data_IF_795242621272
#
_entry.id   IF_795242621272
#
_cell.length_a   1.000
_cell.length_b   1.000
_cell.length_c   1.000
_cell.angle_alpha   90.00
_cell.angle_beta   90.00
_cell.angle_gamma   90.00
#
_symmetry.space_group_name_H-M   'P 1'
#
loop_
_entity.id
_entity.type
_entity.pdbx_description
1 polymer ?
#
# COMPACT_ATOMS: atom_id res chain seq x y z
N UNK A 1 19.14 -1.09 25.52
CA UNK A 1 18.52 -1.48 24.74
C UNK A 1 16.88 -1.34 23.27
N UNK A 2 16.42 -1.81 23.86
CA UNK A 2 14.70 -1.89 23.67
C UNK A 2 14.28 0.01 23.80
N UNK A 3 14.88 0.76 24.38
CA UNK A 3 14.38 1.98 24.42
C UNK A 3 15.07 2.67 23.55
N UNK A 4 16.12 3.00 23.27
CA UNK A 4 16.92 3.40 21.78
C UNK A 4 16.70 2.78 20.51
N UNK A 5 15.73 1.89 20.52
CA UNK A 5 15.74 1.73 19.49
C UNK A 5 13.99 2.69 18.89
N UNK A 6 13.19 2.22 19.72
CA UNK A 6 11.62 2.80 20.06
C UNK A 6 11.77 4.17 20.05
N UNK A 7 12.84 4.83 20.40
CA UNK A 7 13.35 6.12 20.56
C UNK A 7 13.73 7.00 19.02
N UNK A 8 14.52 6.14 18.46
CA UNK A 8 14.89 6.10 16.68
C UNK A 8 13.57 5.92 15.62
N UNK A 9 13.15 4.77 15.99
CA UNK A 9 12.05 4.80 15.07
C UNK A 9 11.11 6.14 15.48
N UNK A 10 10.62 5.96 16.62
CA UNK A 10 9.47 7.09 16.54
C UNK A 10 10.36 8.58 16.49
N UNK A 11 11.26 8.93 16.34
CA UNK A 11 11.93 10.26 15.50
C UNK A 11 12.60 9.97 14.71
N UNK A 12 12.44 8.92 13.92
CA UNK A 12 12.56 9.02 12.57
C UNK A 12 11.22 9.20 11.50
N UNK A 13 10.12 8.27 12.62
CA UNK A 13 8.82 8.68 11.68
C UNK A 13 8.31 10.49 11.72
N UNK A 14 8.63 10.97 12.61
CA UNK A 14 8.16 12.10 13.27
C UNK A 14 9.28 13.03 11.97
N UNK A 15 10.43 12.78 12.09
CA UNK A 15 11.28 13.46 11.27
C UNK A 15 10.42 13.31 9.44
N UNK A 16 10.12 12.37 9.42
CA UNK A 16 9.54 12.15 8.28
C UNK A 16 8.70 12.68 7.40
N UNK A 17 7.25 12.44 8.69
CA UNK A 17 5.73 13.61 8.74
C UNK A 17 6.62 14.82 8.54
N UNK A 18 7.47 15.43 9.34
CA UNK A 18 7.62 16.89 9.48
C UNK A 18 8.45 17.37 7.98
N UNK A 19 8.63 16.28 7.39
CA UNK A 19 9.54 16.85 5.73
C UNK A 19 8.37 16.72 4.69
N UNK A 20 7.12 15.92 5.33
CA UNK A 20 5.55 16.14 3.96
C UNK A 20 5.01 17.47 4.46
N UNK A 21 5.14 17.80 5.77
CA UNK A 21 4.69 19.62 5.67
C UNK A 21 5.10 20.26 5.56
N UNK A 22 6.35 20.67 5.96
CA UNK A 22 7.57 21.79 5.85
C UNK A 22 8.98 21.24 5.57
N UNK A 23 9.18 21.46 4.44
CA UNK A 23 10.10 21.26 3.27
C UNK A 23 11.28 21.88 4.24
N UNK A 24 11.33 23.44 4.44
CA UNK A 24 12.29 24.00 4.50
C UNK A 24 13.24 23.92 6.67
N UNK A 25 13.03 22.83 6.85
CA UNK A 25 13.46 22.27 8.02
C UNK A 25 14.83 21.70 7.90
N UNK A 26 15.43 22.33 8.93
CA UNK A 26 17.37 21.79 8.88
C UNK A 26 17.02 20.19 9.12
N UNK A 27 15.99 19.29 8.77
CA UNK A 27 16.01 18.01 8.91
C UNK A 27 15.78 17.65 7.44
N UNK A 28 15.33 18.22 6.72
CA UNK A 28 15.88 17.96 4.83
C UNK A 28 17.04 18.24 4.25
N UNK A 29 17.45 19.46 4.94
CA UNK A 29 18.63 19.87 4.46
C UNK A 29 19.79 18.39 4.42
N UNK A 30 20.02 17.50 5.24
CA UNK A 30 21.08 16.93 5.84
C UNK A 30 20.51 15.37 5.14
N UNK A 31 18.81 14.93 4.47
CA UNK A 31 18.64 13.82 5.20
C UNK A 31 17.98 13.69 3.31
N UNK A 32 17.36 14.84 2.63
CA UNK A 32 16.55 14.56 1.37
C UNK A 32 16.69 16.31 0.88
N UNK A 33 17.51 16.41 0.21
CA UNK A 33 17.78 18.49 0.14
C UNK A 33 17.47 18.37 -0.82
N UNK A 34 16.68 17.94 -1.61
CA UNK A 34 14.85 17.69 -2.74
C UNK A 34 14.41 17.81 -2.88
N UNK A 35 13.97 17.75 -1.19
CA UNK A 35 12.43 17.71 -0.48
C UNK A 35 11.54 18.99 -1.28
N UNK A 36 10.69 18.39 -2.19
CA UNK A 36 9.27 19.30 -2.14
C UNK A 36 8.14 18.63 -2.07
N UNK A 37 7.50 19.80 -0.62
CA UNK A 37 6.51 19.68 -0.05
C UNK A 37 5.44 19.29 -0.87
N UNK A 38 4.31 18.29 0.07
CA UNK A 38 2.88 18.28 -0.48
C UNK A 38 2.23 18.62 -1.26
N UNK A 39 2.28 18.51 -2.95
CA UNK A 39 1.35 19.93 -3.87
C UNK A 39 -0.20 19.18 -3.30
N UNK A 40 -1.01 20.33 -3.64
CA UNK A 40 -2.71 20.40 -3.45
C UNK A 40 -2.85 19.50 -4.15
N UNK A 41 -2.59 18.69 -5.30
CA UNK A 41 -2.87 17.34 -6.36
C UNK A 41 -2.52 16.33 -5.85
N UNK A 42 -1.50 16.12 -5.20
CA UNK A 42 -1.01 14.54 -4.35
C UNK A 42 -1.76 14.57 -3.12
N UNK A 43 -2.08 15.75 -2.28
CA UNK A 43 -3.04 16.12 -0.94
C UNK A 43 -4.03 15.03 -1.37
N UNK A 44 -4.91 15.41 -2.63
CA UNK A 44 -5.41 15.23 -2.98
C UNK A 44 -6.15 13.47 -3.07
N UNK A 45 -4.88 12.98 -4.30
CA UNK A 45 -4.66 11.80 -4.57
C UNK A 45 -4.31 11.24 -3.35
N UNK A 46 -3.71 11.30 -2.11
CA UNK A 46 -3.37 11.08 -0.77
C UNK A 46 -4.89 10.52 -0.21
N UNK A 47 -6.04 11.11 -0.03
CA UNK A 47 -7.01 11.27 0.70
C UNK A 47 -7.70 9.70 -0.21
N UNK A 48 -7.68 10.15 -1.63
CA UNK A 48 -8.46 9.35 -2.45
C UNK A 48 -7.91 7.99 -2.42
N UNK A 49 -6.68 7.76 -2.41
CA UNK A 49 -5.82 6.62 -2.26
C UNK A 49 -6.12 5.76 -0.64
N UNK A 50 -6.07 6.83 0.59
CA UNK A 50 -5.53 6.36 1.62
C UNK A 50 -7.42 5.65 2.21
N UNK A 51 -8.56 6.29 1.35
CA UNK A 51 -9.58 6.24 1.81
C UNK A 51 -10.21 4.60 1.04
N UNK A 52 -9.60 4.41 -0.20
CA UNK A 52 -9.75 3.49 -0.91
C UNK A 52 -9.26 2.26 -0.52
N UNK A 53 -7.82 2.35 0.04
CA UNK A 53 -6.99 1.31 0.91
C UNK A 53 -7.87 1.06 2.14
N UNK A 54 -8.53 2.00 2.92
CA UNK A 54 -8.86 2.04 4.00
C UNK A 54 -10.71 1.27 4.13
N UNK A 55 -11.06 1.51 2.89
CA UNK A 55 -12.26 0.77 2.61
C UNK A 55 -12.22 -0.65 2.51
N UNK A 56 -11.08 -1.29 1.91
CA UNK A 56 -10.62 -2.25 1.14
C UNK A 56 -10.29 -3.42 2.02
N UNK A 57 -9.42 -2.91 3.44
CA UNK A 57 -9.22 -3.32 4.37
C UNK A 57 -10.12 -3.19 5.37
N UNK A 58 -10.86 -2.45 5.33
CA UNK A 58 -12.30 -2.63 6.51
C UNK A 58 -13.15 -3.34 5.86
N UNK A 59 -13.69 -3.75 4.54
CA UNK A 59 -14.10 -4.55 3.66
C UNK A 59 -13.71 -6.40 4.24
N UNK A 60 -12.54 -6.20 4.38
CA UNK A 60 -12.12 -7.80 4.76
C UNK A 60 -12.31 -7.72 5.93
N UNK A 61 -11.77 -6.97 6.83
CA UNK A 61 -12.82 -7.00 8.42
C UNK A 61 -13.75 -7.19 8.62
N UNK A 62 -14.64 -6.48 8.02
CA UNK A 62 -16.00 -6.95 7.92
C UNK A 62 -16.30 -8.84 7.17
N UNK A 63 -15.98 -8.67 6.54
CA UNK A 63 -15.85 -10.20 6.12
C UNK A 63 -15.59 -11.09 7.11
N UNK A 64 -13.96 -11.54 7.44
CA UNK A 64 -14.09 -11.81 8.56
C UNK A 64 -14.22 -11.99 9.88
N UNK A 65 -15.28 -10.74 10.34
CA UNK A 65 -16.15 -10.89 11.27
C UNK A 65 -17.32 -11.44 11.23
N UNK A 66 -17.79 -11.14 10.30
CA UNK A 66 -19.24 -11.92 9.83
C UNK A 66 -19.12 -13.64 9.77
N UNK A 67 -17.82 -13.90 9.04
CA UNK A 67 -17.93 -15.33 8.61
C UNK A 67 -17.72 -15.80 10.36
N UNK A 68 -16.87 -15.28 10.94
CA UNK A 68 -16.96 -15.92 12.51
C UNK A 68 -17.85 -15.60 13.33
N UNK A 69 -18.79 -14.53 13.14
CA UNK A 69 -20.09 -14.44 13.82
C UNK A 69 -21.31 -15.00 13.95
N UNK A 70 -20.74 -16.44 12.68
CA UNK A 70 -21.92 -17.01 12.13
C UNK A 70 -21.65 -18.66 12.09
N UNK A 71 -20.28 -18.81 11.55
CA UNK A 71 -19.69 -20.11 11.67
C UNK A 71 -19.08 -20.27 12.90
N UNK A 72 -18.42 -19.90 14.05
CA UNK A 72 -17.81 -20.22 15.20
C UNK A 72 -16.82 -20.91 15.16
N UNK A 73 -15.71 -20.96 14.37
CA UNK A 73 -14.80 -21.65 13.45
C UNK A 73 -13.67 -20.54 12.53
N UNK A 74 -12.56 -20.72 12.94
CA UNK A 74 -11.75 -19.93 12.28
C UNK A 74 -11.39 -20.57 10.64
N UNK A 75 -11.18 -19.77 9.94
CA UNK A 75 -10.97 -20.43 8.86
C UNK A 75 -10.39 -19.45 7.88
N UNK A 76 -9.00 -20.32 7.22
CA UNK A 76 -7.56 -19.87 6.39
C UNK A 76 -8.53 -19.52 4.89
N UNK A 77 -9.64 -20.47 4.37
CA UNK A 77 -9.52 -20.23 2.96
C UNK A 77 -9.73 -19.09 2.19
N UNK A 78 -9.92 -18.12 3.10
CA UNK A 78 -10.30 -16.47 2.53
C UNK A 78 -8.73 -15.79 2.37
N UNK A 79 -7.66 -16.16 3.16
CA UNK A 79 -6.29 -16.22 2.53
C UNK A 79 -6.00 -16.79 1.53
N UNK A 80 -5.89 -17.88 1.61
CA UNK A 80 -5.91 -19.31 0.13
C UNK A 80 -6.42 -18.82 -1.13
N UNK A 81 -8.02 -18.28 -0.71
CA UNK A 81 -8.39 -17.64 -1.98
C UNK A 81 -7.75 -16.53 -2.65
N UNK A 82 -7.50 -15.86 -1.76
CA UNK A 82 -6.99 -14.50 -2.17
C UNK A 82 -5.56 -14.64 -2.86
N UNK A 83 -4.43 -15.23 -2.48
CA UNK A 83 -2.84 -15.79 -2.89
C UNK A 83 -3.09 -16.94 -4.04
N UNK A 84 -4.02 -17.40 -4.19
CA UNK A 84 -4.54 -17.94 -5.70
C UNK A 84 -4.59 -17.35 -6.62
N UNK A 85 -5.76 -16.59 -6.21
CA UNK A 85 -6.11 -15.26 -7.43
C UNK A 85 -4.64 -14.13 -7.84
N UNK A 86 -4.20 -13.93 -6.78
CA UNK A 86 -3.15 -12.65 -6.91
C UNK A 86 -1.80 -13.69 -7.88
N UNK A 87 -1.20 -14.98 -7.81
CA UNK A 87 -0.57 -16.00 -8.10
C UNK A 87 -1.30 -16.23 -9.51
N UNK A 88 -2.23 -16.43 -9.43
CA UNK A 88 -2.66 -16.98 -11.02
C UNK A 88 -2.90 -15.50 -12.12
N UNK A 89 -3.45 -14.45 -11.38
CA UNK A 89 -3.27 -12.77 -12.01
C UNK A 89 -1.35 -12.77 -12.62
N UNK A 90 -0.48 -13.19 -11.43
CA UNK A 90 0.97 -12.31 -11.98
C UNK A 90 1.41 -13.81 -13.01
N UNK A 91 0.72 -15.20 -12.38
CA UNK A 91 1.35 -16.20 -13.48
C UNK A 91 0.84 -15.79 -14.75
N UNK A 92 -0.34 -15.33 -14.84
CA UNK A 92 -0.74 -15.15 -16.31
C UNK A 92 -0.32 -14.07 -17.06
N UNK A 93 -0.17 -12.76 -16.38
CA UNK A 93 0.60 -11.72 -16.42
C UNK A 93 1.81 -11.77 -17.10
N UNK A 94 2.51 -12.74 -16.61
CA UNK A 94 3.99 -13.03 -17.19
C UNK A 94 3.79 -13.27 -18.68
N UNK A 95 3.18 -14.76 -18.40
CA UNK A 95 3.01 -15.57 -19.72
C UNK A 95 2.42 -14.60 -20.89
N UNK A 96 1.57 -13.95 -20.52
CA UNK A 96 0.73 -13.00 -21.20
C UNK A 96 2.05 -11.81 -21.96
N UNK A 97 3.28 -11.10 -20.79
CA UNK A 97 3.93 -10.65 -21.45
C UNK A 97 5.27 -11.21 -22.20
N UNK A 98 5.43 -12.81 -22.17
CA UNK A 98 6.28 -13.94 -22.79
C UNK A 98 5.99 -13.32 -24.36
N UNK A 99 4.48 -14.21 -24.16
CA UNK A 99 3.72 -13.88 -25.49
C UNK A 99 3.59 -12.52 -26.46
N UNK A 100 4.39 -11.28 -25.84
CA UNK A 100 4.38 -10.60 -26.38
C UNK A 100 3.18 -9.88 -26.74
N UNK A 101 2.13 -9.75 -25.75
CA UNK A 101 0.82 -9.33 -26.34
C UNK A 101 0.77 -8.28 -24.88
N UNK A 102 1.59 -7.62 -24.30
CA UNK A 102 1.36 -6.29 -23.60
C UNK A 102 2.02 -5.56 -23.89
N UNK A 103 2.96 -5.84 -24.79
CA UNK A 103 4.24 -3.83 -25.28
C UNK A 103 3.20 -4.06 -26.93
N UNK A 104 2.61 -5.16 -27.79
CA UNK A 104 2.35 -4.86 -28.90
C UNK A 104 0.91 -4.64 -28.98
N UNK A 105 0.22 -4.58 -28.35
CA UNK A 105 -1.47 -4.66 -28.32
C UNK A 105 -1.94 -3.47 -26.69
N UNK A 106 -2.38 -2.74 -27.07
CA UNK A 106 -3.09 -1.38 -26.02
C UNK A 106 -4.05 -2.12 -25.95
N UNK A 107 -4.86 -3.03 -25.80
CA UNK A 107 -6.00 -3.40 -25.62
C UNK A 107 -5.61 -4.44 -24.10
N UNK A 108 -4.13 -5.32 -24.60
CA UNK A 108 -3.61 -6.12 -23.47
C UNK A 108 -3.32 -5.28 -22.42
N UNK A 109 -3.04 -4.47 -22.08
CA UNK A 109 -2.36 -3.35 -21.10
C UNK A 109 -3.42 -3.01 -19.79
N UNK A 110 -5.14 -2.64 -21.23
CA UNK A 110 -5.89 -2.72 -20.05
C UNK A 110 -7.17 -3.22 -19.48
N UNK A 111 -6.09 -4.51 -19.57
CA UNK A 111 -6.85 -5.32 -18.44
C UNK A 111 -5.99 -5.83 -17.31
#
# INVERSE_FOLDING_TARGET
MRVAILTLVAVGILAFIWQEIDTDNPFARWANPDATGLTGAQFRGLIISGVAQGCMYGLIALGYSMVYGVLGFINFAHGEVFMVGAMTGMITSNKLADAGLWESNFIGSLI
#
